data_IF_559309833847
#
_entry.id   IF_559309833847
#
_cell.length_a   1.000
_cell.length_b   1.000
_cell.length_c   1.000
_cell.angle_alpha   90.00
_cell.angle_beta   90.00
_cell.angle_gamma   90.00
#
_symmetry.space_group_name_H-M   'P 1'
#
loop_
_entity.id
_entity.type
_entity.pdbx_description
1 polymer ?
#
# COMPACT_ATOMS: atom_id res chain seq x y z
N UNK A 1 4.00 17.67 -1.39
CA UNK A 1 4.51 17.80 -2.45
C UNK A 1 4.45 16.76 -3.29
N UNK A 2 4.67 16.40 -4.27
CA UNK A 2 4.36 15.57 -5.26
C UNK A 2 5.86 14.62 -6.10
N UNK A 3 6.27 13.88 -5.87
CA UNK A 3 7.66 13.33 -6.99
C UNK A 3 7.14 12.56 -8.46
N UNK A 4 7.07 13.17 -9.27
CA UNK A 4 6.99 13.16 -10.74
C UNK A 4 8.26 11.94 -11.37
N UNK A 5 8.20 11.16 -12.14
CA UNK A 5 9.19 10.45 -12.66
C UNK A 5 8.56 10.45 -13.96
N UNK A 6 9.50 10.57 -14.91
CA UNK A 6 9.21 10.76 -16.36
C UNK A 6 9.95 9.94 -17.54
N UNK A 7 9.40 9.26 -17.96
CA UNK A 7 10.61 8.57 -19.20
C UNK A 7 11.31 9.89 -20.13
N UNK A 8 12.88 9.80 -20.33
CA UNK A 8 13.81 10.56 -21.13
C UNK A 8 13.84 11.70 -19.95
N UNK A 9 13.13 12.04 -18.83
CA UNK A 9 13.32 13.03 -18.25
C UNK A 9 13.86 13.16 -16.76
N UNK A 10 14.36 14.17 -16.16
CA UNK A 10 14.52 14.22 -14.77
C UNK A 10 13.35 14.12 -13.57
N UNK A 11 13.45 13.54 -12.80
CA UNK A 11 12.97 13.10 -12.02
C UNK A 11 12.03 14.54 -10.95
N UNK A 12 11.06 15.32 -11.22
CA UNK A 12 11.03 16.48 -10.66
C UNK A 12 10.01 16.21 -9.04
N UNK A 13 10.65 17.53 -8.30
CA UNK A 13 9.49 17.40 -7.31
C UNK A 13 8.88 18.80 -7.37
N UNK A 14 7.54 18.53 -7.45
CA UNK A 14 6.62 19.49 -7.32
C UNK A 14 5.65 20.01 -6.31
N UNK A 15 4.89 21.14 -5.83
CA UNK A 15 4.55 21.51 -4.83
C UNK A 15 3.05 21.56 -5.67
N UNK A 16 1.95 21.03 -5.21
CA UNK A 16 0.86 20.69 -5.56
C UNK A 16 -0.02 22.08 -5.07
N UNK A 17 0.67 22.74 -3.70
CA UNK A 17 0.23 23.87 -3.87
C UNK A 17 0.12 25.59 -4.30
N UNK A 18 1.40 25.51 -4.41
CA UNK A 18 2.25 26.27 -5.40
C UNK A 18 2.11 26.17 -6.16
N UNK A 19 1.94 25.61 -6.95
CA UNK A 19 2.11 24.76 -8.61
C UNK A 19 3.40 25.42 -9.25
N UNK A 20 4.74 25.13 -8.13
CA UNK A 20 6.08 24.80 -8.88
C UNK A 20 7.01 23.62 -8.79
N UNK A 21 8.06 23.78 -9.50
CA UNK A 21 8.89 22.92 -9.68
C UNK A 21 9.99 23.29 -8.64
N UNK A 22 10.01 22.34 -7.43
CA UNK A 22 10.79 22.67 -6.39
C UNK A 22 11.97 22.59 -6.67
N UNK A 23 12.40 21.06 -7.03
CA UNK A 23 13.58 20.30 -7.72
C UNK A 23 13.82 19.75 -8.82
N UNK A 24 14.87 19.56 -9.35
CA UNK A 24 14.77 18.70 -10.83
C UNK A 24 15.77 17.83 -9.92
N UNK A 25 15.53 16.14 -10.65
CA UNK A 25 16.77 14.67 -10.08
C UNK A 25 17.37 14.41 -11.10
N UNK A 26 18.20 14.12 -11.29
CA UNK A 26 18.83 13.43 -12.66
C UNK A 26 19.41 11.47 -12.34
N UNK A 27 17.24 11.78 -12.33
CA UNK A 27 17.10 10.03 -12.19
C UNK A 27 17.07 9.64 -13.47
N UNK A 28 17.46 8.35 -14.16
CA UNK A 28 17.61 7.54 -15.47
C UNK A 28 15.36 6.93 -15.40
N UNK A 29 15.72 6.07 -16.56
CA UNK A 29 14.61 5.20 -16.48
C UNK A 29 13.76 4.54 -15.22
N UNK A 30 13.07 4.90 -14.62
CA UNK A 30 12.40 4.42 -13.61
C UNK A 30 11.38 3.58 -13.71
N UNK A 31 11.52 2.47 -13.28
CA UNK A 31 9.98 1.34 -13.24
C UNK A 31 8.85 1.59 -13.14
N UNK A 32 7.80 1.47 -13.67
CA UNK A 32 6.23 1.46 -13.17
C UNK A 32 6.10 1.48 -11.75
N UNK A 33 5.33 1.89 -11.38
CA UNK A 33 5.26 1.49 -9.88
C UNK A 33 6.15 1.34 -8.77
N UNK A 34 7.33 1.87 -8.85
CA UNK A 34 8.27 1.64 -8.07
C UNK A 34 9.20 2.81 -7.78
N UNK A 35 7.76 3.35 -7.40
CA UNK A 35 8.34 4.64 -6.34
C UNK A 35 7.52 4.83 -4.97
N UNK A 36 8.43 4.45 -4.03
CA UNK A 36 7.78 4.71 -2.88
C UNK A 36 8.65 6.03 -2.17
N UNK A 37 8.08 6.41 -1.06
CA UNK A 37 8.73 7.47 0.18
C UNK A 37 8.96 7.00 1.18
N UNK A 38 10.29 6.72 1.85
CA UNK A 38 10.57 6.33 3.32
C UNK A 38 10.65 7.39 4.01
N UNK A 39 9.69 7.35 5.60
CA UNK A 39 9.64 8.28 6.51
C UNK A 39 11.02 8.12 6.80
N UNK A 40 11.50 6.92 7.30
CA UNK A 40 12.77 7.03 8.38
C UNK A 40 13.58 7.44 7.49
N UNK A 41 13.80 7.24 6.54
CA UNK A 41 15.43 7.84 5.55
C UNK A 41 15.02 8.94 4.70
N UNK A 42 13.60 9.51 5.07
CA UNK A 42 12.99 11.06 4.33
C UNK A 42 13.63 10.93 2.94
N UNK A 43 13.22 9.75 2.13
CA UNK A 43 14.35 9.72 0.79
C UNK A 43 13.21 9.35 0.31
N UNK A 44 13.18 9.46 -1.32
CA UNK A 44 12.17 9.05 -2.25
C UNK A 44 12.71 7.89 -2.62
N UNK A 45 12.58 6.35 -2.74
CA UNK A 45 13.23 5.78 -3.43
C UNK A 45 12.58 5.46 -4.52
N UNK A 46 13.27 5.27 -5.95
CA UNK A 46 12.94 5.68 -7.17
C UNK A 46 13.90 4.03 -7.76
N UNK A 47 13.12 2.92 -8.26
CA UNK A 47 14.17 1.57 -8.75
C UNK A 47 13.76 2.01 -10.03
N UNK A 48 15.41 1.39 -11.00
CA UNK A 48 14.97 1.87 -12.32
C UNK A 48 15.21 0.32 -13.03
N UNK A 49 14.69 0.65 -14.27
CA UNK A 49 15.00 -0.56 -15.33
C UNK A 49 15.50 -1.49 -14.62
N UNK A 50 16.96 -1.39 -14.65
CA UNK A 50 18.60 -1.65 -14.58
C UNK A 50 19.14 -2.02 -13.31
N UNK A 51 17.90 -2.74 -12.56
CA UNK A 51 18.09 -3.75 -11.15
C UNK A 51 19.25 -2.60 -10.36
N UNK A 52 18.59 -1.23 -10.17
CA UNK A 52 18.84 -0.44 -9.33
C UNK A 52 18.16 0.50 -8.82
N UNK A 53 18.33 1.08 -7.55
CA UNK A 53 17.57 1.88 -7.01
C UNK A 53 18.42 3.41 -6.23
N UNK A 54 17.66 4.47 -6.63
CA UNK A 54 18.17 6.13 -6.54
C UNK A 54 17.46 5.83 -4.98
N UNK A 55 18.04 6.74 -4.04
CA UNK A 55 17.68 7.45 -2.71
C UNK A 55 17.44 8.96 -3.11
N UNK A 56 16.47 9.81 -2.92
CA UNK A 56 16.52 11.02 -3.42
C UNK A 56 15.87 11.92 -2.42
N UNK A 57 16.79 12.48 -1.98
CA UNK A 57 16.13 13.08 -0.91
C UNK A 57 15.42 14.70 -1.37
N UNK A 58 14.11 15.10 -0.69
CA UNK A 58 13.74 16.18 -1.12
C UNK A 58 14.36 17.66 -0.69
N UNK A 59 15.43 17.18 0.72
CA UNK A 59 15.66 18.60 0.99
C UNK A 59 17.40 18.36 -0.22
N UNK A 60 17.63 17.93 -1.43
CA UNK A 60 19.12 17.98 -1.84
C UNK A 60 18.59 17.49 -3.38
N UNK A 61 19.46 18.41 -4.18
CA UNK A 61 19.42 18.16 -6.31
C UNK A 61 20.25 16.48 -5.96
N UNK A 62 21.14 16.28 -5.36
CA UNK A 62 21.88 14.97 -5.84
C UNK A 62 21.45 13.91 -4.98
N UNK A 63 20.93 12.69 -5.86
CA UNK A 63 21.45 11.31 -5.10
C UNK A 63 21.66 10.95 -3.51
N UNK A 64 21.08 10.79 -2.73
CA UNK A 64 21.79 10.35 -1.23
C UNK A 64 22.63 9.23 -1.56
N UNK A 65 22.31 8.37 -2.11
CA UNK A 65 22.43 7.17 -2.60
C UNK A 65 21.75 6.27 -3.90
N UNK A 66 22.95 5.43 -4.27
CA UNK A 66 22.79 4.77 -5.91
C UNK A 66 22.93 3.05 -4.77
N UNK A 67 21.61 2.42 -4.91
CA UNK A 67 21.84 1.04 -4.57
C UNK A 67 21.57 -0.04 -5.50
N UNK A 68 22.27 -1.22 -5.87
CA UNK A 68 22.07 -2.42 -6.66
C UNK A 68 21.13 -3.21 -6.34
N UNK A 69 20.02 -3.64 -6.70
CA UNK A 69 19.25 -5.09 -6.28
C UNK A 69 19.59 -6.13 -6.96
N UNK A 70 19.09 -7.39 -6.57
CA UNK A 70 19.40 -8.65 -7.32
C UNK A 70 18.94 -8.82 -8.87
N UNK A 71 17.18 -8.44 -9.01
CA UNK A 71 16.60 -8.18 -9.52
C UNK A 71 15.99 -6.52 -10.49
N UNK A 72 15.77 -6.55 -11.26
CA UNK A 72 14.33 -5.75 -11.94
C UNK A 72 13.62 -5.27 -11.15
N UNK A 73 13.26 -4.32 -10.18
CA UNK A 73 12.04 -3.97 -9.86
C UNK A 73 11.18 -3.57 -10.00
N UNK A 74 9.56 -4.03 -10.23
CA UNK A 74 8.16 -3.54 -11.04
C UNK A 74 7.26 -3.10 -9.83
N UNK A 75 7.36 -2.97 -8.58
CA UNK A 75 6.63 -2.10 -7.85
C UNK A 75 7.01 -2.11 -6.35
N UNK A 76 7.08 -1.23 -5.39
CA UNK A 76 7.73 -1.30 -4.14
C UNK A 76 6.81 -0.47 -3.65
N UNK A 77 6.70 -1.21 -1.92
CA UNK A 77 5.92 -0.61 -1.16
C UNK A 77 6.86 -0.46 0.14
N UNK A 78 6.52 0.68 1.26
CA UNK A 78 7.30 1.06 2.50
C UNK A 78 6.27 0.51 3.46
N UNK A 79 6.13 0.37 4.87
CA UNK A 79 5.44 -0.06 5.42
C UNK A 79 5.78 1.56 6.32
N UNK A 80 4.30 1.65 6.95
CA UNK A 80 4.22 3.19 7.79
C UNK A 80 5.10 3.52 8.77
N UNK A 81 5.41 2.31 9.45
CA UNK A 81 6.89 2.70 10.12
C UNK A 81 8.12 3.05 9.19
N UNK A 82 8.19 2.74 8.19
CA UNK A 82 9.36 2.99 7.82
C UNK A 82 10.72 1.97 7.72
N UNK A 83 10.32 0.71 8.73
CA UNK A 83 11.60 0.26 8.51
C UNK A 83 11.42 -0.79 7.74
N UNK A 84 10.66 -1.43 6.95
CA UNK A 84 10.49 -2.20 6.03
C UNK A 84 10.12 -1.93 4.39
N UNK A 85 11.06 -2.19 3.52
CA UNK A 85 10.54 -2.45 1.85
C UNK A 85 10.43 -3.42 1.19
N UNK A 86 9.20 -4.14 1.32
CA UNK A 86 8.85 -5.45 -0.02
C UNK A 86 8.46 -4.56 -0.87
N UNK A 87 9.42 -5.24 -1.99
CA UNK A 87 9.45 -5.40 -3.54
C UNK A 87 8.74 -6.33 -4.40
N UNK A 88 8.52 -6.13 -5.30
CA UNK A 88 8.31 -7.15 -6.66
C UNK A 88 9.11 -7.22 -7.66
N UNK A 89 9.31 -7.95 -7.99
CA UNK A 89 10.35 -8.00 -9.39
C UNK A 89 9.97 -8.82 -10.78
N UNK A 90 10.12 -8.44 -12.37
CA UNK A 90 9.75 -9.07 -13.16
C UNK A 90 9.55 -10.53 -13.10
N UNK A 91 10.58 -11.10 -11.97
CA UNK A 91 10.72 -12.62 -12.57
C UNK A 91 9.27 -13.18 -11.63
N UNK A 92 8.65 -12.37 -10.73
CA UNK A 92 8.01 -12.94 -9.77
C UNK A 92 8.22 -12.81 -8.35
N UNK A 93 9.52 -12.82 -8.10
CA UNK A 93 10.19 -12.34 -6.78
C UNK A 93 9.70 -12.07 -5.88
N UNK A 94 9.60 -11.77 -4.77
CA UNK A 94 9.42 -10.82 -3.92
C UNK A 94 10.74 -10.97 -3.02
N UNK A 95 10.92 -8.99 -2.69
CA UNK A 95 12.03 -9.13 -1.99
C UNK A 95 11.62 -7.97 -0.69
N UNK A 96 12.20 -8.63 0.40
CA UNK A 96 12.03 -7.85 1.92
C UNK A 96 13.06 -7.38 2.28
N UNK A 97 13.21 -5.85 2.21
CA UNK A 97 14.62 -4.95 3.09
C UNK A 97 14.63 -4.70 4.19
N UNK A 98 15.15 -4.35 5.07
CA UNK A 98 15.12 -3.83 6.50
C UNK A 98 15.77 -2.34 5.87
N UNK A 99 14.83 -1.35 6.42
CA UNK A 99 15.40 0.01 5.50
C UNK A 99 16.38 1.00 6.74
N UNK A 100 16.60 0.56 7.65
CA UNK A 100 17.34 0.69 8.53
C UNK A 100 18.86 0.62 7.99
N UNK A 101 19.14 -0.77 8.60
CA UNK A 101 20.62 -1.45 7.77
C UNK A 101 21.24 -1.72 6.21
N UNK A 102 20.11 -1.63 5.71
CA UNK A 102 20.02 -1.66 3.94
C UNK A 102 19.82 -3.72 3.67
N UNK A 103 19.62 -4.60 5.11
CA UNK A 103 19.68 -5.76 4.67
C UNK A 103 18.75 -6.34 4.17
N UNK A 104 19.19 -7.00 2.86
CA UNK A 104 18.15 -7.97 2.36
C UNK A 104 17.60 -9.24 3.38
N UNK A 105 16.21 -9.10 3.85
CA UNK A 105 16.06 -10.36 4.85
C UNK A 105 15.51 -11.18 4.11
N UNK A 106 14.57 -11.36 3.30
CA UNK A 106 14.19 -12.22 2.34
C UNK A 106 14.15 -12.12 0.94
N UNK A 107 14.32 -13.23 0.41
CA UNK A 107 13.88 -13.18 -1.16
C UNK A 107 13.57 -14.70 -1.81
N UNK A 108 12.27 -14.56 -1.97
CA UNK A 108 11.48 -15.83 -2.01
C UNK A 108 10.39 -15.82 -3.73
N UNK A 109 10.26 -16.53 -4.55
CA UNK A 109 9.30 -16.80 -5.79
C UNK A 109 7.74 -16.55 -4.59
N UNK A 110 7.26 -15.60 -4.88
CA UNK A 110 5.80 -15.20 -4.61
C UNK A 110 5.19 -15.58 -5.91
N UNK A 111 5.91 -15.77 -7.06
CA UNK A 111 4.61 -15.11 -8.04
C UNK A 111 5.14 -15.82 -9.73
N UNK A 112 4.60 -16.44 -10.69
CA UNK A 112 4.88 -17.33 -11.96
C UNK A 112 5.59 -16.61 -12.68
N UNK A 113 4.98 -15.20 -12.47
CA UNK A 113 5.22 -13.96 -13.24
C UNK A 113 5.45 -12.35 -12.55
N UNK A 114 5.64 -11.37 -13.57
CA UNK A 114 5.98 -10.07 -12.95
C UNK A 114 5.21 -9.92 -11.73
N UNK A 115 5.27 -8.78 -10.62
CA UNK A 115 4.83 -8.31 -9.40
C UNK A 115 4.62 -6.91 -10.49
N UNK A 116 3.07 -6.70 -10.30
CA UNK A 116 2.66 -5.33 -10.63
C UNK A 116 2.31 -4.49 -9.62
N UNK A 117 2.01 -4.92 -8.67
CA UNK A 117 1.85 -3.79 -7.69
C UNK A 117 1.91 -5.00 -5.88
N UNK A 118 2.13 -4.19 -5.38
CA UNK A 118 3.06 -4.30 -3.96
C UNK A 118 2.19 -3.46 -2.67
N UNK A 119 1.50 -3.85 -2.10
CA UNK A 119 0.40 -3.25 -1.08
C UNK A 119 0.98 -3.08 0.76
N UNK A 120 0.51 -2.38 1.50
CA UNK A 120 1.16 -2.68 2.87
C UNK A 120 -0.12 -2.03 3.40
N UNK A 121 -0.55 -3.21 4.20
CA UNK A 121 -2.11 -2.81 5.42
C UNK A 121 -1.61 -1.64 6.41
N UNK A 122 -2.52 -0.91 6.38
CA UNK A 122 -2.15 0.17 7.52
C UNK A 122 -2.35 0.27 8.55
N UNK A 123 -2.30 -1.00 9.17
CA UNK A 123 -1.72 -1.47 10.57
C UNK A 123 0.08 -2.29 10.55
N UNK A 124 0.63 -2.10 9.19
CA UNK A 124 1.58 -2.92 9.27
C UNK A 124 1.77 -4.77 9.54
N UNK A 125 0.80 -4.91 9.40
CA UNK A 125 0.61 -6.57 9.45
C UNK A 125 1.00 -7.34 8.23
N UNK A 126 -0.23 -6.94 7.16
CA UNK A 126 -0.24 -7.52 6.06
C UNK A 126 0.44 -7.01 4.77
N UNK A 127 0.51 -7.78 3.90
CA UNK A 127 1.43 -7.27 2.22
C UNK A 127 0.57 -7.74 1.31
N UNK A 128 -0.18 -7.03 0.91
CA UNK A 128 -0.49 -7.89 -1.06
C UNK A 128 0.24 -7.56 -1.48
N UNK A 129 0.75 -8.80 -2.69
CA UNK A 129 1.11 -8.77 -3.96
C UNK A 129 0.09 -9.08 -5.14
N UNK A 130 0.03 -8.13 -6.29
CA UNK A 130 -0.51 -8.64 -7.57
C UNK A 130 0.33 -8.93 -8.41
N UNK A 131 -0.21 -9.61 -9.42
CA UNK A 131 0.88 -10.20 -10.33
C UNK A 131 0.53 -10.27 -12.03
N UNK A 132 0.94 -10.56 -12.82
CA UNK A 132 0.71 -10.59 -14.07
C UNK A 132 0.02 -12.16 -14.45
N UNK A 133 0.67 -13.13 -13.50
CA UNK A 133 -0.25 -14.43 -13.37
C UNK A 133 -1.69 -14.43 -12.49
N UNK A 134 -2.32 -13.62 -12.84
CA UNK A 134 -3.93 -13.14 -12.43
C UNK A 134 -4.13 -13.56 -11.00
N UNK A 135 -3.44 -13.42 -10.37
CA UNK A 135 -3.61 -14.31 -9.00
C UNK A 135 -2.86 -13.25 -7.74
N UNK A 136 -3.50 -12.76 -6.87
CA UNK A 136 -3.41 -11.92 -5.32
C UNK A 136 -2.92 -12.99 -4.15
N UNK A 137 -1.59 -12.37 -4.20
CA UNK A 137 -1.50 -13.19 -2.69
C UNK A 137 -1.26 -12.00 -1.31
N UNK A 138 -1.89 -12.76 -0.35
CA UNK A 138 -1.70 -11.94 0.96
C UNK A 138 -0.41 -12.41 2.07
N UNK A 139 0.52 -11.79 2.20
CA UNK A 139 1.49 -11.73 3.12
C UNK A 139 1.45 -11.42 4.66
N UNK A 140 1.58 -12.10 5.93
CA UNK A 140 1.95 -11.67 6.98
C UNK A 140 3.67 -11.24 7.07
N UNK A 141 3.54 -9.58 7.57
CA UNK A 141 4.85 -8.99 7.39
C UNK A 141 5.65 -9.59 8.76
N UNK A 142 5.08 -9.91 9.98
CA UNK A 142 6.00 -10.44 10.99
C UNK A 142 6.61 -11.99 10.48
N UNK A 143 5.63 -12.68 9.94
CA UNK A 143 6.32 -14.14 9.32
C UNK A 143 7.40 -14.28 8.43
N UNK A 144 7.29 -12.81 7.33
CA UNK A 144 8.31 -12.41 6.25
C UNK A 144 9.61 -11.88 7.07
N UNK A 145 9.47 -11.08 7.71
CA UNK A 145 10.26 -10.48 8.23
C UNK A 145 11.07 -11.43 9.80
N UNK A 146 10.14 -12.92 10.05
CA UNK A 146 11.35 -13.81 10.71
C UNK A 146 12.40 -14.54 9.90
N UNK A 147 13.44 -14.53 10.67
CA UNK A 147 14.55 -15.41 10.30
C UNK A 147 14.56 -16.59 10.51
N UNK A 148 13.97 -17.11 11.65
CA UNK A 148 13.48 -18.43 12.21
C UNK A 148 12.81 -18.94 10.44
N UNK A 149 12.22 -18.52 10.25
CA UNK A 149 11.22 -19.61 8.69
C UNK A 149 11.79 -19.78 7.78
N UNK A 150 12.79 -20.55 7.40
CA UNK A 150 13.02 -20.46 5.58
C UNK A 150 12.00 -20.60 5.28
N UNK A 151 10.45 -21.45 5.08
CA UNK A 151 9.93 -20.96 4.39
C UNK A 151 8.44 -20.27 4.12
N UNK A 152 8.09 -19.61 3.57
CA UNK A 152 7.52 -17.96 3.18
C UNK A 152 5.97 -18.67 2.93
N UNK A 153 5.20 -19.00 3.48
CA UNK A 153 4.05 -19.28 3.13
C UNK A 153 3.03 -18.18 3.09
N UNK A 154 2.02 -18.02 1.72
CA UNK A 154 1.06 -16.82 1.93
C UNK A 154 -0.13 -17.21 2.93
N UNK A 155 -0.64 -16.31 3.45
CA UNK A 155 -1.43 -16.27 4.41
C UNK A 155 -3.67 -16.82 3.44
N UNK A 156 -3.16 -16.17 2.60
CA UNK A 156 -3.88 -15.85 1.35
C UNK A 156 -3.72 -15.93 0.33
N UNK A 157 -4.26 -16.35 -0.95
CA UNK A 157 -4.50 -16.37 -2.27
C UNK A 157 -5.22 -16.61 -2.98
N UNK A 158 -6.01 -15.17 -3.70
CA UNK A 158 -7.03 -14.83 -4.59
C UNK A 158 -6.68 -15.53 -5.81
N UNK A 159 -7.53 -16.08 -6.58
CA UNK A 159 -7.36 -16.85 -8.08
C UNK A 159 -8.46 -16.05 -8.65
N UNK A 160 -9.17 -15.54 -8.23
CA UNK A 160 -10.77 -15.40 -8.87
C UNK A 160 -10.44 -13.99 -10.36
N UNK A 161 -9.34 -13.82 -9.79
CA UNK A 161 -9.21 -12.80 -11.53
C UNK A 161 -8.96 -13.29 -12.54
N UNK A 162 -9.63 -13.23 -14.25
CA UNK A 162 -9.00 -14.06 -15.29
C UNK A 162 -8.14 -13.52 -16.39
N UNK A 163 -7.41 -12.07 -15.94
CA UNK A 163 -6.72 -11.45 -16.26
C UNK A 163 -5.89 -11.24 -15.30
N UNK A 164 -4.52 -10.11 -15.91
CA UNK A 164 -3.23 -10.01 -14.93
C UNK A 164 -4.48 -8.88 -13.84
N UNK A 165 -4.13 -9.19 -12.58
CA UNK A 165 -3.49 -7.89 -11.45
C UNK A 165 -2.87 -6.81 -12.06
N UNK A 166 -3.63 -5.94 -12.25
CA UNK A 166 -2.72 -4.41 -12.36
C UNK A 166 -2.34 -4.00 -11.03
N UNK A 167 -3.19 -3.67 -9.84
CA UNK A 167 -3.10 -2.92 -8.86
C UNK A 167 -4.12 -3.51 -7.31
N UNK A 168 -3.30 -3.51 -6.56
CA UNK A 168 -4.34 -3.60 -5.15
C UNK A 168 -4.14 -2.59 -4.23
N UNK A 169 -5.05 -2.57 -3.64
CA UNK A 169 -4.61 -1.56 -1.57
C UNK A 169 -5.39 -2.26 -0.70
N UNK A 170 -5.25 -1.90 0.27
CA UNK A 170 -6.01 -2.15 1.58
C UNK A 170 -6.79 -0.79 1.82
N UNK A 171 -7.95 -1.01 2.43
CA UNK A 171 -8.76 -0.47 2.77
C UNK A 171 -8.38 -0.06 4.08
N UNK A 172 -8.43 1.53 5.09
CA UNK A 172 -7.10 1.77 5.86
C UNK A 172 -7.88 1.10 7.33
N UNK A 173 -9.12 0.93 7.48
CA UNK A 173 -9.76 0.72 8.36
C UNK A 173 -10.10 -0.80 9.06
N UNK A 174 -11.05 -1.41 7.40
CA UNK A 174 -11.14 -2.76 8.12
C UNK A 174 -10.03 -3.56 7.56
N UNK A 175 -8.90 -3.39 6.57
CA UNK A 175 -7.97 -4.09 6.23
C UNK A 175 -8.25 -5.10 4.99
N UNK A 176 -9.24 -4.99 4.75
CA UNK A 176 -10.32 -5.09 3.23
C UNK A 176 -9.51 -5.32 1.53
N UNK A 177 -8.52 -6.24 1.47
CA UNK A 177 -7.97 -5.77 0.22
C UNK A 177 -9.18 -5.59 -1.46
N UNK A 178 -9.02 -4.47 -1.76
CA UNK A 178 -9.17 -3.83 -2.68
C UNK A 178 -8.37 -4.21 -4.08
N UNK A 179 -9.07 -4.94 -4.61
CA UNK A 179 -7.88 -5.67 -5.92
C UNK A 179 -8.24 -4.71 -7.75
N UNK A 180 -7.63 -4.64 -8.67
CA UNK A 180 -7.89 -4.28 -9.80
C UNK A 180 -7.43 -4.88 -11.16
N UNK A 181 -7.93 -5.08 -11.85
CA UNK A 181 -7.35 -6.20 -13.14
C UNK A 181 -7.98 -5.75 -14.29
N UNK A 182 -7.28 -5.84 -15.54
CA UNK A 182 -6.94 -6.10 -16.69
C UNK A 182 -8.68 -6.50 -17.29
N UNK A 183 -9.00 -8.05 -16.55
CA UNK A 183 -10.53 -8.35 -16.85
C UNK A 183 -11.50 -7.40 -16.70
N UNK A 184 -11.44 -5.90 -16.41
CA UNK A 184 -12.44 -4.68 -16.24
C UNK A 184 -12.71 -4.71 -14.57
N UNK A 185 -12.43 -5.96 -13.73
CA UNK A 185 -13.41 -6.13 -12.29
C UNK A 185 -12.50 -5.81 -11.71
N UNK A 186 -13.12 -4.79 -10.29
CA UNK A 186 -12.43 -4.17 -8.58
C UNK A 186 -12.76 -5.16 -8.26
N UNK A 187 -12.26 -6.13 -7.58
CA UNK A 187 -12.65 -6.96 -6.10
C UNK A 187 -12.58 -6.76 -4.91
N UNK A 188 -12.95 -7.21 -4.17
CA UNK A 188 -13.14 -6.78 -2.78
C UNK A 188 -12.76 -8.52 -2.32
N UNK A 189 -11.90 -8.34 -1.07
CA UNK A 189 -11.17 -9.85 -0.85
C UNK A 189 -10.55 -9.74 0.66
N UNK A 190 -11.66 -10.70 1.57
CA UNK A 190 -10.96 -10.91 2.63
C UNK A 190 -9.52 -11.29 3.10
N UNK A 191 -8.52 -10.73 3.44
CA UNK A 191 -6.77 -11.45 3.62
C UNK A 191 -7.13 -12.40 4.64
N UNK A 192 -8.31 -12.66 5.43
CA UNK A 192 -8.04 -13.39 6.52
C UNK A 192 -9.11 -14.77 6.09
N UNK A 193 -10.24 -14.84 5.24
CA UNK A 193 -10.28 -15.81 4.69
C UNK A 193 -10.01 -16.83 3.43
N UNK A 194 -9.76 -15.39 2.60
CA UNK A 194 -9.42 -15.33 1.15
C UNK A 194 -10.54 -15.30 0.18
N UNK A 195 -11.94 -15.10 0.55
CA UNK A 195 -12.90 -15.39 0.58
C UNK A 195 -13.07 -13.70 -0.35
N UNK A 196 -13.89 -14.06 -1.39
CA UNK A 196 -14.54 -12.66 -2.17
C UNK A 196 -15.54 -12.17 -1.71
N UNK A 197 -15.37 -10.42 -1.11
CA UNK A 197 -16.63 -10.52 -0.42
C UNK A 197 -17.31 -9.65 -1.69
N UNK A 198 -16.79 -8.96 -2.58
CA UNK A 198 -17.92 -8.27 -3.51
C UNK A 198 -16.73 -8.21 -4.72
N UNK A 199 -17.52 -8.07 -6.02
CA UNK A 199 -17.05 -8.11 -7.47
C UNK A 199 -17.83 -6.79 -8.03
N UNK A 200 -17.13 -6.02 -8.51
CA UNK A 200 -17.21 -4.73 -9.39
C UNK A 200 -17.09 -4.51 -10.98
N UNK A 201 -17.82 -4.94 -11.80
CA UNK A 201 -17.47 -4.34 -12.91
C UNK A 201 -17.25 -3.27 -13.57
N UNK A 202 -16.29 -2.48 -14.41
CA UNK A 202 -15.94 -1.64 -14.81
C UNK A 202 -15.82 -1.82 -16.38
N UNK A 203 -16.15 -0.53 -17.33
CA UNK A 203 -16.27 -0.66 -18.47
C UNK A 203 -15.13 -1.22 -19.67
N UNK A 204 -13.61 -0.77 -18.73
CA UNK A 204 -12.40 -0.83 -19.18
C UNK A 204 -11.57 -1.54 -18.32
N UNK A 205 -10.49 -2.05 -19.31
CA UNK A 205 -9.16 -2.59 -18.16
C UNK A 205 -8.54 -1.40 -16.88
N UNK A 206 -8.61 -1.80 -15.86
CA UNK A 206 -8.31 -0.86 -14.26
C UNK A 206 -6.86 -1.07 -14.78
N UNK A 207 -6.00 0.27 -14.28
CA UNK A 207 -4.64 0.32 -14.15
C UNK A 207 -4.10 0.43 -13.10
N UNK A 208 -5.00 1.47 -11.89
CA UNK A 208 -4.42 2.25 -10.95
C UNK A 208 -6.18 1.75 -9.97
N UNK A 209 -6.13 1.90 -8.76
CA UNK A 209 -6.98 2.10 -8.02
C UNK A 209 -6.27 2.59 -6.74
N UNK A 210 -7.62 3.59 -5.62
CA UNK A 210 -7.37 3.80 -4.20
C UNK A 210 -8.71 4.20 -3.53
N UNK A 211 -7.81 3.83 -2.52
CA UNK A 211 -9.43 3.85 -1.72
C UNK A 211 -9.51 5.24 -0.92
N UNK A 212 -10.86 5.30 -0.13
CA UNK A 212 -10.98 6.80 0.25
C UNK A 212 -10.30 6.73 2.07
N UNK A 213 -9.77 7.65 2.96
CA UNK A 213 -9.40 7.29 3.81
C UNK A 213 -10.33 6.96 5.28
N UNK A 214 -11.94 6.98 5.04
CA UNK A 214 -12.71 6.55 5.35
C UNK A 214 -13.31 5.17 5.16
N UNK A 215 -12.66 4.68 4.16
CA UNK A 215 -13.44 3.61 3.41
C UNK A 215 -14.25 3.51 3.05
N UNK A 216 -15.10 4.90 2.75
CA UNK A 216 -16.23 4.73 2.40
C UNK A 216 -16.47 4.36 0.81
N UNK A 217 -15.34 4.79 0.14
CA UNK A 217 -15.39 4.91 -1.21
C UNK A 217 -13.82 4.54 -1.74
N UNK A 218 -13.96 4.28 -2.86
CA UNK A 218 -13.06 4.11 -3.71
C UNK A 218 -12.99 4.53 -4.96
N UNK A 219 -11.91 4.68 -5.68
CA UNK A 219 -11.76 5.44 -7.06
C UNK A 219 -10.87 4.32 -8.16
N UNK A 220 -11.21 3.89 -8.80
CA UNK A 220 -10.49 3.22 -10.00
C UNK A 220 -10.11 3.79 -11.45
N UNK A 221 -8.91 3.94 -11.13
CA UNK A 221 -8.73 4.52 -13.42
C UNK A 221 -8.24 3.74 -13.90
N UNK A 222 -8.28 3.81 -15.64
CA UNK A 222 -8.49 3.03 -16.53
C UNK A 222 -7.26 2.91 -17.52
N UNK A 223 -7.09 2.50 -18.22
CA UNK A 223 -6.50 2.77 -19.48
C UNK A 223 -6.74 3.55 -20.48
N UNK A 224 -7.82 3.39 -20.55
CA UNK A 224 -8.74 4.53 -21.69
C UNK A 224 -8.55 6.37 -20.42
N UNK A 225 -8.03 5.87 -19.39
CA UNK A 225 -7.95 7.54 -18.90
C UNK A 225 -9.27 7.51 -18.12
N UNK A 226 -10.73 6.81 -18.22
CA UNK A 226 -11.77 7.09 -17.18
C UNK A 226 -11.43 6.61 -15.43
N UNK A 227 -11.86 7.35 -15.04
CA UNK A 227 -12.05 7.67 -13.45
C UNK A 227 -13.77 6.91 -12.94
N UNK A 228 -13.67 6.21 -12.55
CA UNK A 228 -14.46 5.17 -11.75
C UNK A 228 -14.93 6.04 -9.99
N UNK A 229 -15.60 6.43 -10.03
CA UNK A 229 -16.11 6.94 -8.19
C UNK A 229 -17.02 5.83 -7.87
N UNK A 230 -16.97 5.21 -6.56
CA UNK A 230 -17.48 4.11 -6.37
C UNK A 230 -18.07 4.00 -4.58
N UNK A 231 -19.09 4.44 -4.30
CA UNK A 231 -19.29 4.05 -2.69
C UNK A 231 -19.65 2.86 -2.38
N UNK A 232 -18.71 2.39 -1.20
CA UNK A 232 -18.92 0.99 -0.89
C UNK A 232 -19.73 0.50 -0.04
N UNK A 233 -20.61 1.68 0.69
CA UNK A 233 -21.49 1.75 1.72
C UNK A 233 -23.07 2.87 1.10
N UNK A 234 -24.20 2.64 1.52
CA UNK A 234 -24.72 3.39 1.01
C UNK A 234 -25.34 3.70 2.33
N UNK A 235 -25.75 5.52 2.03
CA UNK A 235 -25.82 6.33 3.04
C UNK A 235 -27.49 6.17 4.22
N UNK A 236 -28.29 5.44 3.15
CA UNK A 236 -29.65 5.35 3.87
C UNK A 236 -30.08 4.51 5.00
N UNK A 237 -29.09 3.82 5.28
CA UNK A 237 -29.02 2.56 6.66
C UNK A 237 -27.96 2.46 7.54
N UNK A 238 -26.64 3.47 7.39
CA UNK A 238 -25.67 3.25 7.85
C UNK A 238 -25.11 1.54 7.98
N UNK A 239 -25.64 0.69 7.91
CA UNK A 239 -25.85 -0.64 7.42
C UNK A 239 -24.63 -0.90 6.30
N UNK A 240 -23.63 -1.82 6.57
CA UNK A 240 -23.12 -2.21 5.30
C UNK A 240 -23.88 -3.36 4.82
N UNK A 241 -23.44 -2.68 3.14
CA UNK A 241 -24.49 -3.56 2.13
C UNK A 241 -24.27 -5.21 2.43
N UNK A 242 -25.37 -5.55 2.27
CA UNK A 242 -25.43 -7.04 2.69
C UNK A 242 -24.70 -7.71 1.32
N UNK A 243 -23.38 -8.25 1.46
CA UNK A 243 -22.29 -8.88 0.75
C UNK A 243 -23.09 -9.34 -0.31
N UNK A 244 -24.34 -10.36 -0.26
CA UNK A 244 -25.03 -11.44 -1.34
C UNK A 244 -26.18 -11.26 -1.79
N UNK A 245 -26.32 -9.89 -1.79
CA UNK A 245 -27.19 -9.51 -2.67
C UNK A 245 -26.55 -8.53 -3.79
N UNK A 246 -26.47 -9.09 -5.22
CA UNK A 246 -26.82 -8.81 -6.44
C UNK A 246 -27.73 -7.39 -6.98
N UNK A 247 -27.71 -6.34 -5.94
CA UNK A 247 -28.61 -5.45 -6.40
C UNK A 247 -27.88 -4.63 -7.12
N UNK A 248 -28.46 -4.79 -8.90
CA UNK A 248 -27.83 -3.77 -9.54
C UNK A 248 -27.52 -2.52 -9.64
N UNK A 249 -26.05 -2.26 -9.41
CA UNK A 249 -25.06 -1.35 -9.15
C UNK A 249 -25.87 -0.11 -9.58
N UNK A 250 -26.74 0.93 -9.49
CA UNK A 250 -26.56 1.81 -10.09
C UNK A 250 -25.36 2.30 -10.63
N UNK A 251 -25.36 2.00 -11.96
CA UNK A 251 -24.20 2.63 -12.72
C UNK A 251 -24.18 3.79 -12.33
N UNK A 252 -23.08 4.66 -11.49
CA UNK A 252 -22.78 5.89 -11.35
C UNK A 252 -22.60 5.89 -12.52
N UNK A 253 -23.40 6.66 -13.76
CA UNK A 253 -23.26 6.98 -15.05
C UNK A 253 -22.18 7.48 -15.07
N UNK A 254 -21.01 6.87 -15.68
CA UNK A 254 -19.82 7.62 -15.64
C UNK A 254 -19.70 8.74 -16.62
N UNK A 255 -20.10 9.57 -16.18
CA UNK A 255 -20.18 11.16 -17.06
C UNK A 255 -18.78 10.86 -18.00
N UNK A 256 -19.33 10.90 -19.21
CA UNK A 256 -18.06 11.11 -20.24
C UNK A 256 -17.11 11.88 -20.16
N UNK A 257 -15.67 11.71 -19.91
CA UNK A 257 -14.97 12.73 -19.55
C UNK A 257 -15.09 13.65 -19.70
N UNK A 258 -15.47 14.64 -19.07
CA UNK A 258 -15.35 16.12 -18.83
C UNK A 258 -14.29 16.68 -20.27
N UNK A 259 -14.48 17.26 -20.96
CA UNK A 259 -13.60 18.13 -21.77
C UNK A 259 -12.19 18.41 -21.08
N UNK A 260 -11.93 18.20 -19.20
CA UNK A 260 -10.87 18.34 -18.69
C UNK A 260 -10.39 16.82 -18.08
N UNK A 261 -10.80 16.18 -18.96
CA UNK A 261 -10.53 14.68 -17.99
C UNK A 261 -9.13 14.08 -18.27
N UNK A 262 -8.50 12.63 -18.13
CA UNK A 262 -7.58 12.34 -18.17
C UNK A 262 -7.71 11.59 -20.22
N UNK A 263 -6.74 11.89 -21.04
CA UNK A 263 -7.16 11.04 -22.46
C UNK A 263 -5.53 10.01 -22.43
N UNK A 264 -5.62 9.63 -21.27
CA UNK A 264 -4.11 9.04 -21.28
C UNK A 264 -4.29 7.56 -20.26
N UNK A 265 -3.95 6.31 -20.34
CA UNK A 265 -3.88 5.91 -19.00
C UNK A 265 -3.51 6.18 -17.98
N UNK A 266 -4.46 5.94 -16.98
CA UNK A 266 -4.05 6.43 -15.58
C UNK A 266 -3.01 5.59 -14.96
N UNK A 267 -2.11 6.26 -14.26
CA UNK A 267 -0.59 5.64 -14.00
C UNK A 267 -0.55 5.63 -12.60
N UNK A 268 -0.97 6.44 -11.90
CA UNK A 268 -1.17 6.58 -10.17
C UNK A 268 -2.51 7.19 -9.38
N UNK A 269 -3.04 7.37 -8.82
CA UNK A 269 -4.35 6.97 -8.10
C UNK A 269 -3.78 6.97 -6.19
N UNK A 270 -3.72 8.47 -5.58
CA UNK A 270 -4.14 8.24 -4.04
C UNK A 270 -4.83 9.46 -3.38
N UNK A 271 -5.42 8.79 -2.65
CA UNK A 271 -6.23 9.55 -1.48
C UNK A 271 -5.22 10.90 -0.88
N UNK A 272 -5.57 11.90 -0.51
CA UNK A 272 -4.50 12.74 -0.02
C UNK A 272 -4.75 12.18 1.65
N UNK A 273 -3.76 12.57 2.38
CA UNK A 273 -3.97 12.28 3.77
C UNK A 273 -4.58 13.68 4.68
N UNK A 274 -4.22 14.55 4.03
CA UNK A 274 -4.73 15.85 4.56
C UNK A 274 -6.19 16.12 4.47
N UNK A 275 -6.33 15.97 3.14
CA UNK A 275 -7.89 16.01 2.63
C UNK A 275 -8.88 14.48 2.34
N UNK A 276 -9.18 14.24 2.77
CA UNK A 276 -9.83 12.78 2.50
C UNK A 276 -10.64 12.38 1.34
N UNK A 277 -11.82 13.53 1.00
CA UNK A 277 -12.70 13.28 0.23
C UNK A 277 -11.59 13.50 -1.27
N UNK A 278 -10.51 14.15 -1.16
CA UNK A 278 -10.01 14.45 -2.48
C UNK A 278 -9.08 13.36 -2.84
N UNK A 279 -8.94 12.84 -4.11
CA UNK A 279 -8.44 12.34 -4.91
C UNK A 279 -7.08 12.64 -6.04
N UNK A 280 -5.70 12.50 -5.80
CA UNK A 280 -4.72 12.99 -7.08
C UNK A 280 -4.69 11.99 -7.89
N UNK A 281 -5.21 12.15 -9.11
CA UNK A 281 -5.04 11.34 -9.87
C UNK A 281 -3.55 11.93 -11.62
N UNK A 282 -3.25 11.19 -11.88
CA UNK A 282 -2.29 10.95 -12.90
C UNK A 282 -1.65 10.03 -14.04
N UNK A 283 -1.96 10.81 -15.31
CA UNK A 283 -2.03 9.94 -16.07
C UNK A 283 -0.55 10.09 -17.15
N UNK A 284 -0.92 9.18 -18.19
CA UNK A 284 0.42 8.64 -18.82
C UNK A 284 0.97 9.87 -19.53
N UNK A 285 -0.19 11.03 -19.87
CA UNK A 285 0.58 11.76 -20.64
C UNK A 285 0.93 13.23 -19.88
N UNK A 286 1.09 12.57 -18.62
CA UNK A 286 1.56 13.59 -17.57
C UNK A 286 0.88 15.04 -17.05
N UNK A 287 -0.21 14.71 -16.97
CA UNK A 287 -1.57 15.13 -16.53
C UNK A 287 -1.63 15.37 -15.17
N UNK A 288 -1.75 15.80 -14.00
CA UNK A 288 -1.89 15.42 -12.83
C UNK A 288 -2.80 16.35 -12.61
N UNK A 289 -4.17 15.64 -11.82
CA UNK A 289 -5.57 16.81 -11.60
C UNK A 289 -5.81 15.97 -10.42
N UNK A 290 -7.11 16.83 -9.39
CA UNK A 290 -7.19 16.68 -8.26
C UNK A 290 -9.11 16.73 -8.26
N UNK A 291 -9.31 15.28 -8.18
CA UNK A 291 -10.60 15.27 -8.12
C UNK A 291 -11.14 14.92 -6.77
N UNK A 292 -12.50 14.96 -6.70
CA UNK A 292 -13.37 15.02 -5.29
C UNK A 292 -14.04 13.70 -5.39
N UNK A 293 -13.70 13.19 -4.21
CA UNK A 293 -14.41 11.24 -4.74
C UNK A 293 -16.01 11.27 -4.31
N UNK A 294 -16.85 12.05 -3.73
CA UNK A 294 -17.93 12.28 -3.38
C UNK A 294 -18.73 12.96 -5.24
N UNK A 295 -18.53 13.52 -5.46
CA UNK A 295 -19.05 14.60 -6.57
C UNK A 295 -18.34 13.94 -7.82
N UNK A 296 -17.44 13.42 -7.67
CA UNK A 296 -16.57 13.13 -9.23
C UNK A 296 -15.82 14.13 -9.74
N UNK A 297 -16.07 15.50 -9.32
CA UNK A 297 -15.72 17.10 -10.27
C UNK A 297 -13.95 17.40 -9.88
N UNK A 298 -13.63 18.08 -11.26
CA UNK A 298 -12.40 18.57 -11.13
C UNK A 298 -12.48 19.19 -10.40
N UNK A 299 -11.54 19.33 -9.06
CA UNK A 299 -11.49 20.92 -8.28
C UNK A 299 -10.62 21.68 -8.43
N UNK A 300 -9.32 21.03 -9.58
CA UNK A 300 -8.16 21.78 -9.67
C UNK A 300 -6.94 21.02 -10.55
N UNK A 301 -6.88 21.04 -11.89
CA UNK A 301 -5.45 20.83 -12.68
C UNK A 301 -4.17 21.19 -11.42
N UNK A 302 -3.34 20.06 -11.50
CA UNK A 302 -2.23 20.50 -10.76
C UNK A 302 -0.96 21.03 -11.16
N UNK A 303 -0.64 20.29 -12.79
CA UNK A 303 0.32 19.80 -13.64
C UNK A 303 -0.76 19.27 -15.45
N UNK A 304 -0.42 20.28 -15.81
CA UNK A 304 -0.73 20.17 -17.16
C UNK A 304 -0.23 19.19 -18.06
N UNK A 305 -0.80 18.88 -19.15
CA UNK A 305 0.18 17.93 -19.80
C UNK A 305 1.25 18.42 -20.59
N UNK A 306 2.20 17.27 -20.29
CA UNK A 306 3.85 17.98 -20.50
C UNK A 306 4.70 16.93 -21.51
N UNK A 307 5.76 17.19 -22.38
CA UNK A 307 6.14 16.13 -22.67
C UNK A 307 6.62 14.83 -22.40
N UNK A 308 7.22 14.40 -22.21
CA UNK A 308 7.28 12.80 -21.93
C UNK A 308 6.47 12.19 -20.93
N UNK A 309 6.46 10.37 -21.17
CA UNK A 309 5.57 10.27 -20.81
C UNK A 309 6.31 9.73 -18.87
N UNK A 310 4.64 9.97 -18.63
CA UNK A 310 4.68 9.69 -16.68
C UNK A 310 4.85 8.27 -16.38
N UNK A 311 6.03 7.57 -15.98
CA UNK A 311 6.03 6.31 -15.43
C UNK A 311 5.75 6.44 -14.12
N UNK A 312 5.74 7.40 -12.83
CA UNK A 312 5.03 7.06 -11.72
C UNK A 312 4.68 8.40 -10.84
N UNK A 313 4.19 8.32 -9.95
CA UNK A 313 4.12 9.41 -8.95
C UNK A 313 4.18 8.95 -7.34
N UNK A 314 4.63 9.96 -6.70
CA UNK A 314 4.90 9.55 -5.03
C UNK A 314 4.62 10.68 -4.11
N UNK A 315 4.08 10.59 -3.89
CA UNK A 315 3.92 11.58 -2.20
C UNK A 315 4.64 11.93 -1.17
N UNK A 316 5.13 13.14 -1.08
CA UNK A 316 6.04 13.43 -0.25
C UNK A 316 5.55 14.42 0.58
N UNK A 317 6.01 14.47 1.92
CA UNK A 317 5.79 15.57 2.98
C UNK A 317 6.35 16.44 3.01
N UNK A 318 5.41 17.84 3.44
CA UNK A 318 6.52 18.80 3.26
C UNK A 318 7.79 19.02 4.35
N UNK A 319 7.40 18.07 5.62
CA UNK A 319 8.38 17.86 6.50
C UNK A 319 9.66 17.14 6.00
N UNK A 320 10.20 16.58 4.74
CA UNK A 320 11.16 15.70 4.24
C UNK A 320 11.56 17.09 3.53
N UNK A 321 11.60 18.31 3.55
CA UNK A 321 12.24 19.33 3.16
C UNK A 321 13.44 19.63 4.27
N UNK A 322 12.98 19.62 5.33
CA UNK A 322 13.81 20.81 6.22
C UNK A 322 14.97 19.21 6.66
N UNK A 323 15.09 18.10 6.39
CA UNK A 323 16.61 17.72 6.63
C UNK A 323 16.40 16.85 6.30
N UNK A 324 18.05 16.68 5.84
CA UNK A 324 18.87 15.71 5.01
C UNK A 324 18.61 13.93 5.61
N UNK A 325 17.84 13.07 4.54
CA UNK A 325 17.83 12.09 5.12
C UNK A 325 18.82 10.92 4.70
N UNK A 326 19.36 9.71 5.71
CA UNK A 326 20.19 9.06 6.16
C UNK A 326 19.62 7.96 5.71
N UNK A 327 20.50 6.93 4.35
CA UNK A 327 19.97 5.96 3.98
C UNK A 327 21.25 5.17 4.00
N UNK A 328 21.00 3.91 4.70
CA UNK A 328 22.03 2.66 3.69
C UNK A 328 22.00 1.60 2.95
N UNK A 329 22.54 1.61 2.17
CA UNK A 329 22.79 0.88 0.91
C UNK A 329 21.90 -0.80 0.50
N UNK A 330 21.24 -0.68 0.07
CA UNK A 330 20.54 -2.05 -0.19
C UNK A 330 21.46 -3.41 -0.77
N UNK A 331 21.38 -4.25 0.06
CA UNK A 331 22.38 -5.33 0.24
C UNK A 331 21.54 -6.14 -1.05
N UNK A 332 22.01 -7.04 -2.25
CA UNK A 332 22.24 -7.53 -2.76
C UNK A 332 21.63 -9.23 -2.48
N UNK A 333 21.99 -9.58 -1.58
CA UNK A 333 22.00 -11.14 -1.08
C UNK A 333 21.46 -11.43 -0.08
N UNK A 334 20.70 -11.84 0.62
CA UNK A 334 20.04 -12.38 1.69
C UNK A 334 21.08 -12.41 2.74
N UNK A 335 20.73 -12.15 3.88
CA UNK A 335 21.50 -12.52 5.09
C UNK A 335 21.40 -13.53 5.39
N UNK A 336 22.22 -14.17 5.50
CA UNK A 336 22.55 -15.49 6.24
C UNK A 336 21.97 -16.08 7.87
N UNK A 337 20.61 -16.59 7.88
CA UNK A 337 21.24 -16.00 9.79
C UNK A 337 21.83 -17.28 9.93
N UNK A 338 22.31 -18.06 9.29
CA UNK A 338 23.62 -18.43 10.34
C UNK A 338 24.75 -18.28 11.01
N UNK A 339 25.00 -16.64 10.43
CA UNK A 339 26.11 -15.79 11.06
C UNK A 339 25.68 -15.19 12.05
N UNK A 340 24.60 -15.05 13.09
CA UNK A 340 24.74 -14.63 14.13
C UNK A 340 24.43 -12.55 14.54
N UNK A 341 24.61 -12.30 12.84
CA UNK A 341 24.74 -10.57 13.13
C UNK A 341 23.47 -10.44 13.05
N UNK A 342 22.06 -10.97 13.25
CA UNK A 342 20.93 -10.63 12.97
C UNK A 342 20.78 -10.02 13.50
N UNK A 343 20.06 -7.96 13.46
CA UNK A 343 20.06 -7.42 14.62
C UNK A 343 18.21 -6.61 13.96
N UNK A 344 17.40 -7.27 13.87
CA UNK A 344 15.99 -6.41 14.17
C UNK A 344 16.24 -5.67 15.57
N UNK A 345 15.98 -4.61 14.69
CA UNK A 345 16.32 -3.87 16.10
C UNK A 345 14.83 -4.20 17.04
N UNK A 346 15.06 -4.43 18.58
CA UNK A 346 13.75 -4.96 18.93
C UNK A 346 12.39 -4.32 18.97
N UNK A 347 12.55 -2.38 19.18
CA UNK A 347 11.84 -1.55 18.26
C UNK A 347 10.84 -1.93 17.43
N UNK A 348 11.00 -2.80 16.04
CA UNK A 348 10.48 -3.00 14.93
C UNK A 348 9.37 -4.34 15.35
N UNK A 349 10.35 -5.21 15.84
CA UNK A 349 9.05 -6.27 16.03
C UNK A 349 7.43 -6.01 17.24
N UNK A 350 8.47 -5.12 18.49
CA UNK A 350 7.67 -4.53 19.56
C UNK A 350 6.82 -3.88 19.05
N UNK A 351 6.84 -2.66 18.30
CA UNK A 351 5.81 -1.97 17.80
C UNK A 351 4.54 -3.19 17.03
N UNK A 352 5.25 -3.66 16.05
CA UNK A 352 4.11 -4.60 15.55
C UNK A 352 3.77 -5.55 16.60
N UNK A 353 3.83 -5.97 17.50
CA UNK A 353 3.41 -6.61 18.77
C UNK A 353 2.19 -5.92 19.61
N UNK A 354 3.08 -4.75 19.60
CA UNK A 354 2.57 -3.19 20.87
C UNK A 354 1.04 -2.86 20.35
N UNK A 355 1.08 -2.57 19.12
CA UNK A 355 0.00 -1.94 18.55
C UNK A 355 -1.02 -3.12 18.19
N UNK A 356 -0.79 -4.38 18.33
CA UNK A 356 -1.75 -5.48 18.88
C UNK A 356 -2.22 -5.69 19.74
N UNK A 357 -1.57 -4.86 21.02
CA UNK A 357 -2.31 -4.77 22.59
C UNK A 357 -2.39 -3.58 23.41
N UNK A 358 -2.69 -2.46 22.31
CA UNK A 358 -2.92 -1.16 22.73
C UNK A 358 -2.53 -0.26 23.85
N UNK A 359 -1.14 -0.86 24.13
CA UNK A 359 -0.73 -0.04 25.24
C UNK A 359 0.08 0.89 24.88
N UNK A 360 -0.11 2.37 25.03
CA UNK A 360 1.00 3.55 24.77
C UNK A 360 2.02 3.21 26.45
N UNK A 361 3.24 3.17 26.29
CA UNK A 361 3.90 3.68 27.56
C UNK A 361 5.02 4.01 26.59
N UNK A 362 5.73 5.20 27.88
CA UNK A 362 6.78 6.18 27.18
C UNK A 362 8.06 5.75 27.87
N UNK A 363 8.96 5.85 26.62
CA UNK A 363 10.38 6.54 27.35
C UNK A 363 11.29 5.20 27.58
N UNK A 364 12.42 5.04 27.30
CA UNK A 364 13.38 4.47 27.93
C UNK A 364 14.51 3.68 26.83
N UNK A 365 15.23 3.99 26.28
CA UNK A 365 16.55 3.13 25.86
C UNK A 365 17.36 2.49 26.81
N UNK A 366 17.45 1.24 26.63
CA UNK A 366 18.05 0.42 27.25
C UNK A 366 18.66 -0.85 26.48
N UNK A 367 19.89 -1.06 25.79
CA UNK A 367 20.41 -2.18 25.93
C UNK A 367 20.14 -3.03 26.41
N UNK A 368 19.81 -4.53 26.19
CA UNK A 368 19.42 -5.50 26.74
C UNK A 368 20.01 -6.93 25.96
N UNK A 369 21.27 -7.31 26.35
CA UNK A 369 21.52 -8.86 25.53
C UNK A 369 20.41 -9.83 26.01
N UNK A 370 19.78 -10.81 25.39
CA UNK A 370 19.58 -11.58 25.39
C UNK A 370 20.45 -13.14 25.74
N UNK A 371 20.79 -13.38 26.81
CA UNK A 371 20.95 -15.20 26.55
C UNK A 371 20.22 -15.88 26.23
N UNK A 372 20.75 -17.30 25.48
CA UNK A 372 20.00 -18.42 25.23
C UNK A 372 19.46 -18.58 26.53
N UNK A 373 18.23 -19.24 26.23
CA UNK A 373 16.58 -19.53 27.45
C UNK A 373 16.16 -18.73 27.84
N UNK A 374 14.91 -18.16 27.25
CA UNK A 374 13.18 -17.88 28.17
C UNK A 374 12.53 -19.10 27.58
N UNK A 375 12.48 -19.93 28.12
CA UNK A 375 10.50 -20.41 27.90
C UNK A 375 9.55 -18.64 28.36
N UNK A 376 8.83 -18.70 27.28
CA UNK A 376 7.97 -17.56 27.29
C UNK A 376 6.82 -18.41 28.19
N UNK A 377 6.19 -18.00 29.72
CA UNK A 377 5.69 -18.54 30.60
C UNK A 377 4.38 -18.97 30.05
N UNK A 378 4.13 -19.97 30.38
CA UNK A 378 2.73 -20.48 29.99
C UNK A 378 1.44 -19.71 30.31
N UNK A 379 1.84 -18.87 31.95
CA UNK A 379 0.71 -17.60 32.66
C UNK A 379 0.27 -16.92 31.58
N UNK A 380 1.65 -16.33 30.68
CA UNK A 380 1.27 -14.72 29.82
C UNK A 380 -0.05 -15.38 29.01
N UNK A 381 0.35 -16.79 28.32
CA UNK A 381 -1.32 -17.23 27.35
C UNK A 381 -2.15 -17.61 27.79
N UNK A 382 -2.17 -18.45 29.17
CA UNK A 382 -3.41 -18.70 29.80
C UNK A 382 -4.23 -16.79 30.26
N UNK A 383 -3.62 -15.95 30.56
CA UNK A 383 -3.95 -14.86 31.12
C UNK A 383 -4.67 -14.16 29.30
N UNK A 384 -3.97 -14.09 28.52
CA UNK A 384 -4.44 -13.53 27.64
C UNK A 384 -5.79 -14.97 26.78
N UNK A 385 -6.08 -16.15 27.01
CA UNK A 385 -7.23 -16.46 26.50
C UNK A 385 -8.21 -16.46 27.78
N UNK A 386 -8.13 -16.50 29.00
CA UNK A 386 -8.96 -15.47 29.97
C UNK A 386 -9.83 -14.39 29.19
N UNK A 387 -8.90 -13.59 29.18
CA UNK A 387 -8.93 -12.12 28.55
C UNK A 387 -9.85 -12.17 27.69
N UNK A 388 -9.46 -13.52 26.37
CA UNK A 388 -10.40 -13.50 25.01
C UNK A 388 -11.66 -14.06 25.59
N UNK A 389 -12.06 -14.87 26.81
CA UNK A 389 -13.56 -15.52 26.82
C UNK A 389 -14.26 -14.28 27.56
N UNK A 390 -13.80 -13.57 28.41
CA UNK A 390 -14.40 -12.36 28.82
C UNK A 390 -14.74 -11.37 27.65
N UNK A 391 -13.88 -11.01 26.54
CA UNK A 391 -14.64 -10.22 25.50
C UNK A 391 -15.76 -11.16 24.79
N UNK A 392 -15.32 -12.38 24.50
CA UNK A 392 -16.68 -12.68 23.72
C UNK A 392 -18.20 -12.91 24.66
N UNK A 393 -17.70 -13.27 26.24
CA UNK A 393 -19.15 -12.81 26.75
C UNK A 393 -19.63 -11.69 27.05
N UNK A 394 -18.48 -10.19 26.73
CA UNK A 394 -19.10 -9.29 27.19
C UNK A 394 -20.01 -8.08 25.56
N UNK A 395 -19.27 -9.61 24.66
CA UNK A 395 -19.86 -9.20 23.23
C UNK A 395 -21.46 -9.99 23.08
N UNK A 396 -21.58 -11.15 23.99
CA UNK A 396 -22.72 -12.10 23.50
C UNK A 396 -23.60 -11.50 24.36
N UNK A 397 -23.22 -10.38 25.59
CA UNK A 397 -23.87 -9.53 26.97
C UNK A 397 -24.57 -8.40 25.60
N UNK A 398 -23.70 -7.77 24.98
CA UNK A 398 -23.86 -6.52 24.05
C UNK A 398 -25.19 -7.12 22.80
N UNK A 399 -24.89 -8.11 22.26
CA UNK A 399 -26.04 -8.66 21.35
C UNK A 399 -27.33 -9.27 22.11
N UNK A 400 -27.19 -9.56 23.14
CA UNK A 400 -28.53 -9.99 23.80
C UNK A 400 -29.29 -8.68 24.27
N UNK A 401 -28.76 -7.16 24.69
CA UNK A 401 -29.37 -5.96 25.00
C UNK A 401 -29.66 -5.47 23.59
N UNK A 402 -28.79 -5.96 22.24
CA UNK A 402 -28.91 -5.00 21.25
C UNK A 402 -30.46 -5.78 20.78
N UNK A 403 -30.77 -6.90 20.59
CA UNK A 403 -31.72 -7.87 20.64
C UNK A 403 -33.36 -7.43 20.84
N UNK A 404 -33.04 -7.24 22.66
CA UNK A 404 -34.21 -6.69 23.33
C UNK A 404 -34.69 -5.43 23.20
N UNK A 405 -33.55 -3.76 22.65
CA UNK A 405 -33.78 -2.68 21.58
C UNK A 405 -34.56 -2.85 20.92
N UNK A 406 -34.10 -3.66 19.91
CA UNK A 406 -34.36 -3.90 18.33
C UNK A 406 -36.04 -4.59 18.75
N UNK A 407 -36.76 -5.35 19.66
CA UNK A 407 -37.59 -5.83 19.80
C UNK A 407 -38.54 -5.26 20.67
N UNK A 408 -38.22 -4.09 21.19
CA UNK A 408 -38.76 -2.92 21.99
C UNK A 408 -39.21 -1.76 20.88
N UNK A 409 -38.66 -1.41 19.88
CA UNK A 409 -39.03 -0.51 18.92
C UNK A 409 -40.02 -1.45 17.91
N UNK A 410 -40.52 -2.33 17.80
CA UNK A 410 -41.50 -2.98 16.92
C UNK A 410 -42.74 -2.90 17.77
N UNK A 411 -42.80 -2.98 18.89
CA UNK A 411 -43.96 -2.58 19.42
C UNK A 411 -44.59 -1.13 19.74
#
# INVERSE_FOLDING_TARGET
MLFLARDGMRGQLFDVETQTVLRNYAVGEVARSALSYSPINRAVIAHQTRSCAFFLSPAMQQPLQRSFTPEQVTSCAITRCGTFMVAGTVSGTVLLWNMQSGDLLKSYNGHLRAVNCVAVSADDSLVATASEDSVCKVWNLATLASPRRREVVPRCVFTGHSLAVTCCVFLHHSNVLLTGSRDRTCRLVDPHSGGQLRSITVGDAITAVAASMDDASFVAGTEKGFLYFKELYTSSSGLPIDFEQDAPLREAILRPPTVDGHHSPIVFLQCLPSAPSLVLTASEGGGVLLFEIRSGQLVRECVGPQKGRLLGCCLVPRTALLNKGICAPLEKNPVDPSRGNYRISHCALATLQERRSGKRDRGGGGDVRLGPDEEVGGDALAEAHAKLEELRDLRAQLRRRLSKLTSAKSQ
#
